data_IF_028877565066
#
_entry.id   IF_028877565066
#
_cell.length_a   1.000
_cell.length_b   1.000
_cell.length_c   1.000
_cell.angle_alpha   90.00
_cell.angle_beta   90.00
_cell.angle_gamma   90.00
#
_symmetry.space_group_name_H-M   'P 1'
#
loop_
_entity.id
_entity.type
_entity.pdbx_description
1 polymer ?
#
# COMPACT_ATOMS: atom_id res chain seq x y z
N UNK A 1 52.82 -36.63 -2.83
CA UNK A 1 53.21 -35.28 -1.89
C UNK A 1 53.52 -33.74 -3.22
N UNK A 2 52.64 -32.21 -2.72
CA UNK A 2 52.41 -31.68 -3.54
C UNK A 2 50.98 -31.70 -4.27
N UNK A 3 49.87 -31.67 -4.00
CA UNK A 3 49.17 -30.29 -3.18
C UNK A 3 48.84 -29.54 -4.20
N UNK A 4 48.38 -29.25 -5.37
CA UNK A 4 48.48 -27.82 -5.54
C UNK A 4 47.07 -27.00 -4.84
N UNK A 5 47.77 -25.88 -4.59
CA UNK A 5 47.29 -24.94 -4.15
C UNK A 5 45.45 -24.92 -4.72
N UNK A 6 44.91 -24.18 -3.60
CA UNK A 6 44.13 -23.37 -3.39
C UNK A 6 43.19 -22.03 -3.76
N UNK A 7 42.22 -21.90 -3.86
CA UNK A 7 41.24 -20.52 -4.13
C UNK A 7 41.22 -20.25 -5.31
N UNK A 8 39.98 -20.63 -5.57
CA UNK A 8 39.05 -19.76 -7.16
C UNK A 8 37.62 -19.59 -6.21
N UNK A 9 38.00 -18.64 -5.26
CA UNK A 9 36.72 -17.77 -5.35
C UNK A 9 35.07 -18.19 -5.26
N UNK A 10 35.17 -18.52 -3.93
CA UNK A 10 33.63 -18.51 -3.65
C UNK A 10 33.20 -17.19 -3.67
N UNK A 11 32.08 -17.23 -4.66
CA UNK A 11 31.01 -16.29 -4.74
C UNK A 11 29.95 -15.86 -3.53
N UNK A 12 30.45 -15.01 -3.08
CA UNK A 12 29.34 -14.75 -2.16
C UNK A 12 27.84 -14.16 -3.00
N UNK A 13 27.18 -14.69 -2.96
CA UNK A 13 26.40 -14.18 -3.99
C UNK A 13 25.55 -13.51 -2.41
N UNK A 14 25.49 -12.67 -2.46
CA UNK A 14 24.57 -11.35 -1.34
C UNK A 14 23.01 -11.68 -2.06
N UNK A 15 22.58 -12.89 -1.47
CA UNK A 15 20.84 -12.77 -1.84
C UNK A 15 20.62 -11.93 -0.78
N UNK A 16 20.53 -10.71 -1.28
CA UNK A 16 19.71 -9.72 -0.68
C UNK A 16 18.17 -10.45 -0.81
N UNK A 17 18.05 -10.41 0.53
CA UNK A 17 16.80 -11.12 0.90
C UNK A 17 15.25 -10.38 0.81
N UNK A 18 15.24 -9.86 -0.30
CA UNK A 18 13.52 -9.53 -0.41
C UNK A 18 12.85 -10.35 0.09
N UNK A 19 12.77 -9.94 1.30
CA UNK A 19 11.80 -9.71 2.29
C UNK A 19 10.62 -10.64 1.86
N UNK A 20 9.91 -11.31 1.14
CA UNK A 20 8.61 -11.77 1.11
C UNK A 20 8.13 -11.60 2.09
N UNK A 21 7.94 -10.84 2.33
CA UNK A 21 6.85 -11.18 3.72
C UNK A 21 5.34 -12.04 3.46
N UNK A 22 5.40 -13.52 3.80
CA UNK A 22 3.69 -13.94 2.87
C UNK A 22 3.14 -13.28 3.28
N UNK A 23 2.35 -13.27 1.94
CA UNK A 23 1.13 -12.05 1.55
C UNK A 23 0.29 -12.96 1.66
N UNK A 24 -0.06 -13.39 3.13
CA UNK A 24 -1.08 -14.18 3.81
C UNK A 24 -1.73 -13.24 4.54
N UNK A 25 -1.17 -12.75 5.86
CA UNK A 25 -2.15 -12.31 6.89
C UNK A 25 -1.64 -11.20 7.50
N UNK A 26 -0.79 -10.26 6.37
CA UNK A 26 -1.09 -8.50 7.04
C UNK A 26 -2.50 -8.37 6.36
N UNK A 27 -3.44 -8.38 7.13
CA UNK A 27 -4.42 -7.41 7.08
C UNK A 27 -4.51 -6.13 6.72
N UNK A 28 -3.88 -5.16 5.42
CA UNK A 28 -3.46 -4.29 4.71
C UNK A 28 -4.89 -3.39 6.01
N UNK A 29 -4.73 -3.03 6.87
CA UNK A 29 -5.29 -2.05 7.70
C UNK A 29 -5.59 -0.58 6.48
N UNK A 30 -6.31 -0.70 5.48
CA UNK A 30 -6.61 0.20 5.10
C UNK A 30 -7.59 1.26 4.92
N UNK A 31 -8.58 0.35 5.87
CA UNK A 31 -9.67 0.65 5.67
C UNK A 31 -9.85 2.23 7.11
N UNK A 32 -10.50 2.89 7.96
CA UNK A 32 -10.54 3.80 8.69
C UNK A 32 -10.86 3.29 10.22
N UNK A 33 -11.71 1.82 10.18
CA UNK A 33 -11.98 1.61 11.43
C UNK A 33 -13.60 0.64 11.38
N UNK A 34 -13.87 0.77 12.65
CA UNK A 34 -15.69 0.35 12.51
C UNK A 34 -16.35 2.04 12.70
N UNK A 35 -17.22 1.42 11.93
CA UNK A 35 -18.67 2.92 11.67
C UNK A 35 -17.91 3.71 10.79
N UNK A 36 -17.30 3.48 9.98
CA UNK A 36 -16.90 4.12 8.41
C UNK A 36 -17.39 3.38 7.24
N UNK A 37 -17.72 4.15 6.20
CA UNK A 37 -18.55 3.73 5.34
C UNK A 37 -17.08 2.93 4.06
N UNK A 38 -17.89 1.63 3.42
CA UNK A 38 -16.74 1.25 2.47
C UNK A 38 -16.73 2.08 1.14
N UNK A 39 -16.52 3.25 1.19
CA UNK A 39 -16.24 4.66 0.30
C UNK A 39 -14.91 4.95 1.13
N UNK A 40 -14.82 4.93 2.60
CA UNK A 40 -13.67 5.24 2.85
C UNK A 40 -12.27 4.49 3.31
N UNK A 41 -11.09 5.74 3.14
CA UNK A 41 -9.78 4.95 3.48
C UNK A 41 -8.69 5.74 3.92
N UNK A 42 -7.86 5.46 5.02
CA UNK A 42 -6.75 5.74 5.66
C UNK A 42 -6.10 7.03 5.13
N UNK A 43 -5.82 8.00 5.09
CA UNK A 43 -5.07 8.41 4.06
C UNK A 43 -3.32 8.22 5.02
N UNK A 44 -2.58 7.79 3.99
CA UNK A 44 -1.04 7.36 4.16
C UNK A 44 -0.92 5.76 4.53
N UNK A 45 -2.23 5.47 5.29
CA UNK A 45 -2.22 3.87 5.40
C UNK A 45 -1.74 3.11 3.99
N UNK A 46 -1.13 1.90 4.41
CA UNK A 46 -0.81 0.82 3.00
C UNK A 46 -2.18 0.78 2.37
N UNK A 47 -2.04 0.10 0.55
CA UNK A 47 -2.70 -0.17 0.41
C UNK A 47 -2.86 -1.32 -0.84
N UNK A 48 -3.47 -2.18 -1.14
CA UNK A 48 -2.87 -3.21 -2.28
C UNK A 48 -3.11 -2.03 -3.89
N UNK A 49 -2.25 -2.70 -4.86
CA UNK A 49 -1.99 -2.51 -6.33
C UNK A 49 -3.46 -2.42 -6.94
N UNK A 50 -4.26 -3.84 -6.58
CA UNK A 50 -4.85 -4.20 -7.03
C UNK A 50 -6.24 -2.92 -7.08
N UNK A 51 -6.80 -1.69 -6.41
CA UNK A 51 -6.89 -0.98 -5.90
C UNK A 51 -7.39 -0.29 -7.56
N UNK A 52 -5.87 0.12 -8.04
CA UNK A 52 -5.58 0.78 -9.49
C UNK A 52 -5.70 2.21 -9.17
N UNK A 53 -6.52 2.46 -9.55
CA UNK A 53 -7.28 4.16 -10.15
C UNK A 53 -8.24 4.42 -9.30
N UNK A 54 -9.00 3.30 -8.25
CA UNK A 54 -9.60 3.32 -7.72
C UNK A 54 -9.83 4.93 -6.29
N UNK A 55 -10.36 5.67 -6.83
CA UNK A 55 -10.90 6.93 -5.62
C UNK A 55 -11.74 6.50 -4.76
N UNK A 56 -11.18 6.79 -3.29
CA UNK A 56 -11.99 6.61 -2.28
C UNK A 56 -11.92 7.60 -1.50
N UNK A 57 -12.78 8.29 -0.60
CA UNK A 57 -12.81 9.20 0.74
C UNK A 57 -11.86 9.34 1.70
N UNK A 58 -10.86 10.43 2.20
CA UNK A 58 -10.78 10.22 3.34
C UNK A 58 -11.60 9.66 4.83
N UNK A 59 -11.05 9.46 5.98
CA UNK A 59 -11.61 8.90 6.93
C UNK A 59 -12.74 10.45 7.56
N UNK A 60 -11.80 11.64 6.92
CA UNK A 60 -12.65 12.83 7.87
C UNK A 60 -13.79 13.68 6.20
N UNK A 61 -13.92 12.66 5.18
CA UNK A 61 -13.98 13.45 4.18
C UNK A 61 -13.99 14.84 3.85
N UNK A 62 -12.52 14.86 3.90
CA UNK A 62 -12.20 16.56 3.63
C UNK A 62 -10.87 16.21 2.63
N UNK A 63 -10.74 14.71 1.92
CA UNK A 63 -9.86 14.63 0.60
C UNK A 63 -10.17 13.65 0.06
N UNK A 64 -10.08 13.34 -1.34
CA UNK A 64 -9.71 11.76 -1.97
C UNK A 64 -8.77 11.46 -2.31
N UNK A 65 -8.35 10.13 -2.00
CA UNK A 65 -7.44 9.20 -1.91
C UNK A 65 -7.55 8.19 -2.94
N UNK A 66 -6.24 8.26 -3.80
CA UNK A 66 -5.76 7.07 -4.41
C UNK A 66 -4.65 6.27 -4.02
N UNK A 67 -4.85 5.22 -4.64
CA UNK A 67 -3.32 3.64 -4.30
C UNK A 67 -2.58 4.51 -4.72
N UNK A 68 -1.38 5.05 -4.47
CA UNK A 68 0.34 5.42 -5.01
C UNK A 68 0.95 4.42 -4.06
N UNK A 69 2.38 3.81 -4.85
CA UNK A 69 3.09 3.79 -4.45
C UNK A 69 2.96 2.59 -3.30
N UNK A 70 2.04 1.73 -3.43
CA UNK A 70 1.42 1.34 -2.18
C UNK A 70 0.78 1.76 -0.93
N UNK A 71 0.29 3.11 -0.87
CA UNK A 71 -0.28 3.84 -0.09
C UNK A 71 -1.40 4.79 -0.43
N UNK A 72 -2.84 4.72 0.48
CA UNK A 72 -3.54 5.71 0.00
C UNK A 72 -3.32 7.25 0.12
N UNK A 73 -2.58 7.68 -1.02
CA UNK A 73 -2.41 9.43 -1.31
C UNK A 73 -3.40 10.10 -1.34
N UNK A 74 -3.45 11.25 -0.66
CA UNK A 74 -4.64 12.15 -1.17
C UNK A 74 -4.12 13.19 -2.51
N UNK A 75 -5.24 13.35 -3.50
CA UNK A 75 -5.15 13.27 -4.90
C UNK A 75 -5.94 14.53 -4.80
N UNK A 76 -6.73 14.98 -4.40
CA UNK A 76 -7.66 16.17 -4.31
C UNK A 76 -8.05 16.46 -2.89
N UNK A 77 -8.14 18.00 -2.66
CA UNK A 77 -8.56 18.15 -1.07
C UNK A 77 -9.73 18.87 -1.28
N UNK A 78 -10.51 18.65 -0.72
CA UNK A 78 -12.14 18.80 -0.52
C UNK A 78 -12.30 20.04 0.58
N UNK A 79 -11.59 20.35 0.81
CA UNK A 79 -11.53 21.73 2.19
C UNK A 79 -12.42 21.27 3.18
N UNK A 80 -13.74 20.67 2.96
CA UNK A 80 -14.63 19.90 4.07
C UNK A 80 -15.08 18.58 3.91
N UNK A 81 -15.78 18.34 4.84
CA UNK A 81 -16.24 16.75 5.42
C UNK A 81 -17.33 16.36 4.31
N UNK A 82 -16.96 16.79 2.66
CA UNK A 82 -18.16 16.60 1.56
C UNK A 82 -17.78 15.11 1.00
N UNK A 83 -16.94 15.06 0.76
CA UNK A 83 -16.09 13.73 0.41
C UNK A 83 -17.43 12.69 0.36
N UNK A 84 -17.55 11.64 -0.79
CA UNK A 84 -19.08 10.97 -1.11
C UNK A 84 -18.00 9.71 -2.19
N UNK A 85 -18.56 8.82 -1.92
CA UNK A 85 -18.19 7.77 -2.96
C UNK A 85 -18.78 6.28 -2.42
N UNK A 86 -18.74 5.07 -3.95
CA UNK A 86 -19.25 3.86 -3.16
C UNK A 86 -18.12 2.58 -2.76
N UNK A 87 -18.72 1.90 -2.31
CA UNK A 87 -17.98 0.72 -1.75
C UNK A 87 -16.67 0.35 -2.74
N UNK A 88 -16.76 0.30 -3.87
CA UNK A 88 -16.17 0.45 -5.08
C UNK A 88 -15.56 1.23 -6.10
N UNK A 89 -15.36 2.23 -5.13
CA UNK A 89 -14.74 3.66 -5.41
C UNK A 89 -15.30 4.83 -6.10
N UNK A 90 -15.15 5.44 -6.64
CA UNK A 90 -15.78 6.53 -7.73
C UNK A 90 -15.92 8.00 -6.40
N UNK A 91 -15.06 8.20 -5.66
CA UNK A 91 -15.31 8.97 -4.90
C UNK A 91 -15.34 10.87 -4.95
N UNK A 92 -15.66 11.30 -5.20
CA UNK A 92 -15.86 12.86 -5.30
C UNK A 92 -15.99 13.77 -4.20
N UNK A 93 -16.01 15.44 -4.34
CA UNK A 93 -16.29 16.22 -3.61
C UNK A 93 -17.58 16.28 -4.04
#
# INVERSE_FOLDING_TARGET
MKVTALLCTLMAAAAVSASTVPRGEFQVLDTCGAGYGGDQRRTNSPCNASNGDRHFCGCDRTGVVECRGGKWTEIQDCHSGTCHGGNDGGAVC
#
